data_IF_904427843143
#
_entry.id   IF_904427843143
#
_cell.length_a   1.000
_cell.length_b   1.000
_cell.length_c   1.000
_cell.angle_alpha   90.00
_cell.angle_beta   90.00
_cell.angle_gamma   90.00
#
_symmetry.space_group_name_H-M   'P 1'
#
loop_
_entity.id
_entity.type
_entity.pdbx_description
1 polymer ?
#
# COMPACT_ATOMS: atom_id res chain seq x y z
N UNK A 1 -10.70 -16.26 -5.36
CA UNK A 1 -9.26 -15.83 -5.59
C UNK A 1 -8.45 -16.60 -4.43
N UNK A 2 -7.42 -16.87 -5.67
CA UNK A 2 -6.18 -17.00 -4.87
C UNK A 2 -5.64 -16.68 -3.93
N UNK A 3 -5.31 -17.73 -2.96
CA UNK A 3 -4.46 -17.28 -1.86
C UNK A 3 -3.05 -17.59 -2.52
N UNK A 4 -2.13 -16.85 -2.01
CA UNK A 4 -0.40 -16.78 -2.62
C UNK A 4 -0.17 -16.44 -1.59
N UNK A 5 1.01 -17.63 -1.38
CA UNK A 5 2.51 -17.30 0.08
C UNK A 5 3.52 -17.55 -0.96
N UNK A 6 4.58 -15.92 -0.62
CA UNK A 6 5.65 -15.71 -1.17
C UNK A 6 6.75 -15.68 -0.13
N UNK A 7 7.83 -16.20 -0.74
CA UNK A 7 9.15 -15.99 -0.09
C UNK A 7 9.48 -14.53 0.49
N UNK A 8 9.34 -14.03 1.50
CA UNK A 8 10.06 -12.50 1.74
C UNK A 8 10.66 -12.96 2.71
N UNK A 9 11.67 -11.47 2.87
CA UNK A 9 12.57 -11.24 3.63
C UNK A 9 12.28 -12.30 4.88
N UNK A 10 12.03 -12.48 5.42
CA UNK A 10 11.58 -13.03 7.20
C UNK A 10 11.25 -13.80 6.85
N UNK A 11 10.77 -14.41 5.72
CA UNK A 11 10.06 -16.36 5.35
C UNK A 11 8.81 -16.00 4.90
N UNK A 12 7.71 -16.45 4.98
CA UNK A 12 6.52 -16.87 4.39
C UNK A 12 6.09 -15.64 4.38
N UNK A 13 4.97 -14.77 3.27
CA UNK A 13 4.24 -13.72 3.14
C UNK A 13 2.89 -14.22 2.84
N UNK A 14 1.73 -13.98 3.28
CA UNK A 14 0.13 -14.11 3.07
C UNK A 14 -0.36 -13.46 2.01
N UNK A 15 -0.58 -13.86 1.02
CA UNK A 15 -1.35 -12.55 -0.15
C UNK A 15 -2.90 -13.31 -0.95
N UNK A 16 -3.00 -12.26 -1.12
CA UNK A 16 -4.43 -12.23 -2.11
C UNK A 16 -4.33 -11.91 -3.16
N UNK A 17 -4.41 -12.22 -4.59
CA UNK A 17 -4.19 -11.62 -5.90
C UNK A 17 -5.13 -12.03 -6.69
N UNK A 18 -5.36 -10.62 -7.04
CA UNK A 18 -6.29 -10.96 -8.72
C UNK A 18 -5.66 -10.23 -9.90
N UNK A 19 -5.27 -11.41 -10.80
CA UNK A 19 -5.02 -10.77 -12.02
C UNK A 19 -6.04 -9.91 -13.06
N UNK A 20 -5.80 -8.78 -13.51
CA UNK A 20 -6.65 -8.37 -14.71
C UNK A 20 -6.65 -8.99 -15.54
N UNK A 21 -7.97 -9.13 -16.39
CA UNK A 21 -8.35 -9.72 -17.58
C UNK A 21 -7.73 -9.01 -18.59
N UNK A 22 -7.29 -7.52 -19.21
CA UNK A 22 -6.47 -7.69 -19.82
C UNK A 22 -4.90 -7.56 -19.92
N UNK A 23 -3.99 -7.92 -21.49
CA UNK A 23 -2.32 -7.76 -20.79
C UNK A 23 -1.97 -6.29 -21.12
N UNK A 24 -1.46 -6.10 -20.40
CA UNK A 24 -0.82 -5.25 -19.96
C UNK A 24 -1.70 -4.20 -18.79
N UNK A 25 -2.30 -4.76 -18.25
CA UNK A 25 -3.38 -4.05 -17.36
C UNK A 25 -2.56 -3.45 -15.56
N UNK A 26 -2.46 -2.25 -15.27
CA UNK A 26 -2.07 -1.70 -14.64
C UNK A 26 -1.91 -2.69 -13.15
N UNK A 27 -1.40 -2.44 -12.49
CA UNK A 27 -1.11 -3.43 -11.37
C UNK A 27 -1.37 -2.23 -10.09
N UNK A 28 -1.61 -2.83 -8.78
CA UNK A 28 -1.62 -1.81 -7.55
C UNK A 28 -1.63 -3.22 -6.26
N UNK A 29 -0.96 -2.24 -5.52
CA UNK A 29 -0.42 -2.95 -4.35
C UNK A 29 -1.29 -2.36 -3.14
N UNK A 30 -1.44 -2.61 -2.03
CA UNK A 30 -2.56 -2.41 -1.08
C UNK A 30 -1.74 -2.64 0.16
N UNK A 31 -1.95 -2.12 0.83
CA UNK A 31 -1.16 -2.23 2.13
C UNK A 31 -1.92 -1.86 3.48
N UNK A 32 -2.32 -2.73 4.33
CA UNK A 32 -2.80 -2.47 5.49
C UNK A 32 -2.56 -1.88 6.93
N UNK A 33 -3.38 -1.30 7.44
CA UNK A 33 -2.85 -0.47 8.91
C UNK A 33 -1.98 -1.49 9.85
N UNK A 34 -2.36 -0.87 11.12
CA UNK A 34 -1.27 -1.36 12.04
C UNK A 34 -1.13 -2.66 12.29
N UNK A 35 0.15 -3.63 12.71
CA UNK A 35 -0.41 -4.80 12.66
C UNK A 35 -0.61 -4.66 14.04
N UNK A 36 0.07 -4.37 15.17
CA UNK A 36 -0.45 -4.47 16.63
C UNK A 36 -1.50 -3.76 17.29
N UNK A 37 -2.48 -3.06 16.55
CA UNK A 37 -3.45 -2.54 16.74
C UNK A 37 -4.79 -3.48 15.54
N UNK A 38 -4.67 -4.20 15.75
CA UNK A 38 -5.21 -5.75 15.25
C UNK A 38 -5.46 -5.57 13.47
N UNK A 39 -4.63 -4.72 12.78
CA UNK A 39 -4.59 -4.67 11.51
C UNK A 39 -3.98 -5.76 10.35
N UNK A 40 -4.35 -5.70 9.42
CA UNK A 40 -4.85 -7.18 8.76
C UNK A 40 -5.15 -6.94 6.90
N UNK A 41 -4.43 -7.94 6.28
CA UNK A 41 -5.08 -7.65 4.68
C UNK A 41 -6.70 -7.56 4.57
N UNK A 42 -7.62 -8.04 5.88
CA UNK A 42 -8.86 -8.22 5.70
C UNK A 42 -9.55 -7.00 6.37
N UNK A 43 -8.85 -6.08 6.84
CA UNK A 43 -9.43 -4.57 7.30
C UNK A 43 -10.30 -4.24 6.13
N UNK A 44 -11.47 -3.59 6.62
CA UNK A 44 -12.39 -3.26 5.54
C UNK A 44 -11.84 -1.92 4.86
N UNK A 45 -11.45 -1.36 5.27
CA UNK A 45 -10.72 -0.50 4.17
C UNK A 45 -10.20 -0.92 3.32
N UNK A 46 -9.02 -1.83 3.52
CA UNK A 46 -7.65 -2.38 2.93
C UNK A 46 -8.54 -3.28 1.61
N UNK A 47 -9.57 -3.71 2.05
CA UNK A 47 -10.29 -4.89 1.10
C UNK A 47 -10.91 -4.16 0.31
N UNK A 48 -11.60 -2.79 0.60
CA UNK A 48 -12.85 -1.73 -0.08
C UNK A 48 -11.56 -0.98 -1.12
N UNK A 49 -10.12 -0.97 -1.07
CA UNK A 49 -9.36 -0.64 -1.76
C UNK A 49 -9.03 -2.00 -2.97
N UNK A 50 -8.93 -2.80 -2.13
CA UNK A 50 -8.62 -3.72 -3.09
C UNK A 50 -9.32 -4.57 -4.37
N UNK A 51 -10.89 -3.88 -3.44
CA UNK A 51 -12.24 -4.44 -4.42
C UNK A 51 -12.10 -2.98 -5.62
N UNK A 52 -11.83 -1.95 -5.45
CA UNK A 52 -12.32 -0.67 -5.91
C UNK A 52 -11.09 -0.88 -7.57
N UNK A 53 -9.87 -0.98 -7.20
CA UNK A 53 -8.56 -1.85 -8.36
C UNK A 53 -9.06 -2.86 -9.04
N UNK A 54 -9.58 -3.96 -8.57
CA UNK A 54 -10.32 -5.18 -8.77
C UNK A 54 -11.35 -5.03 -10.18
N UNK A 55 -11.92 -3.80 -9.36
CA UNK A 55 -13.67 -3.51 -10.79
C UNK A 55 -12.99 -2.59 -11.83
N UNK A 56 -12.12 -2.16 -11.56
CA UNK A 56 -11.32 -0.97 -12.39
C UNK A 56 -10.10 -2.00 -13.57
N UNK A 57 -10.55 -3.14 -13.14
CA UNK A 57 -9.64 -4.18 -14.17
C UNK A 57 -8.07 -4.19 -13.81
N UNK A 58 -7.53 -3.51 -12.73
CA UNK A 58 -5.80 -3.86 -12.24
C UNK A 58 -6.05 -5.45 -11.88
N UNK A 59 -4.76 -5.50 -12.25
CA UNK A 59 -4.38 -6.81 -11.57
C UNK A 59 -3.70 -6.35 -9.90
N UNK A 60 -4.44 -6.84 -8.81
CA UNK A 60 -4.25 -6.51 -7.58
C UNK A 60 -3.91 -7.21 -6.44
N UNK A 61 -3.04 -6.79 -5.75
CA UNK A 61 -2.43 -7.60 -4.51
C UNK A 61 -2.51 -6.88 -3.45
N UNK A 62 -2.81 -7.62 -2.51
CA UNK A 62 -3.02 -7.56 -1.10
C UNK A 62 -2.19 -8.09 0.12
N UNK A 63 -1.91 -7.90 1.09
CA UNK A 63 -0.82 -8.95 1.75
C UNK A 63 -1.02 -8.38 3.34
N UNK A 64 -0.06 -9.76 4.36
CA UNK A 64 -0.15 -9.34 5.53
C UNK A 64 0.93 -9.49 5.82
N UNK A 65 1.58 -8.06 6.46
CA UNK A 65 2.60 -7.71 6.97
C UNK A 65 2.97 -8.58 7.59
N UNK A 66 4.40 -8.69 8.12
CA UNK A 66 5.18 -9.74 8.75
C UNK A 66 4.59 -10.32 10.44
N UNK A 67 4.85 -11.39 11.09
CA UNK A 67 4.00 -11.74 12.16
C UNK A 67 2.00 -11.75 11.93
N UNK A 68 1.85 -10.80 10.73
CA UNK A 68 -0.14 -11.07 11.09
C UNK A 68 -0.62 -12.54 10.27
N UNK A 69 -1.49 -12.91 10.54
CA UNK A 69 -2.22 -13.88 10.00
C UNK A 69 -1.27 -15.06 9.65
N UNK A 70 -0.65 -15.42 8.11
CA UNK A 70 0.31 -16.57 8.13
C UNK A 70 1.32 -16.26 7.56
N UNK A 71 1.55 -15.27 7.71
CA UNK A 71 3.36 -14.02 7.69
C UNK A 71 3.97 -14.19 8.48
N UNK A 72 5.12 -15.09 8.05
CA UNK A 72 5.83 -15.59 9.18
C UNK A 72 7.14 -13.70 9.31
N UNK A 73 7.47 -13.67 10.63
CA UNK A 73 8.80 -12.85 11.03
C UNK A 73 7.95 -12.09 12.61
N UNK A 74 8.36 -10.79 12.98
CA UNK A 74 7.49 -10.72 13.45
C UNK A 74 7.99 -8.45 13.74
N UNK A 75 6.43 -8.05 14.25
CA UNK A 75 6.72 -6.69 13.30
C UNK A 75 8.22 -6.18 13.95
N UNK A 76 8.35 -4.84 12.95
CA UNK A 76 10.06 -4.24 13.10
C UNK A 76 9.67 -2.96 12.60
N UNK A 77 9.21 -2.22 13.39
CA UNK A 77 8.78 -1.04 13.89
C UNK A 77 8.94 0.03 12.08
N UNK A 78 8.52 -0.89 10.91
CA UNK A 78 8.22 -0.43 9.62
C UNK A 78 9.50 -0.70 8.71
N UNK A 79 10.64 -0.93 9.35
CA UNK A 79 11.65 -1.30 8.28
C UNK A 79 11.60 -2.74 7.86
N UNK A 80 11.46 -3.45 8.50
CA UNK A 80 11.09 -5.08 7.52
C UNK A 80 9.72 -5.27 7.44
N UNK A 81 8.67 -4.58 7.38
CA UNK A 81 7.26 -4.09 6.76
C UNK A 81 7.78 -2.99 5.32
N UNK A 82 8.88 -2.50 5.05
CA UNK A 82 8.86 -1.78 3.94
C UNK A 82 9.82 -2.97 3.46
N UNK A 83 10.59 -3.86 3.72
CA UNK A 83 11.61 -5.19 2.95
C UNK A 83 10.25 -6.00 2.78
N UNK A 84 9.62 -5.99 3.50
CA UNK A 84 8.42 -7.08 2.72
C UNK A 84 7.36 -6.18 1.91
N UNK A 85 7.09 -5.66 2.12
CA UNK A 85 6.70 -4.45 0.77
C UNK A 85 6.88 -4.58 -0.80
N UNK A 86 8.79 -4.61 -0.51
CA UNK A 86 9.12 -4.07 -1.93
C UNK A 86 9.49 -5.65 -2.25
N UNK A 87 9.62 -6.39 -1.37
CA UNK A 87 9.48 -8.25 -2.35
C UNK A 87 7.76 -8.42 -2.76
N UNK A 88 7.20 -8.27 -1.96
CA UNK A 88 5.57 -8.19 -3.03
C UNK A 88 5.22 -7.79 -3.72
N UNK A 89 6.05 -6.14 -3.60
CA UNK A 89 5.73 -5.62 -5.58
C UNK A 89 6.45 -6.05 -6.42
N UNK A 90 7.91 -6.68 -5.82
CA UNK A 90 8.89 -7.46 -7.03
C UNK A 90 7.74 -8.79 -7.58
N UNK A 91 7.18 -9.22 -6.83
CA UNK A 91 6.71 -10.48 -7.49
C UNK A 91 5.33 -10.35 -8.09
N UNK A 92 4.60 -9.36 -7.63
CA UNK A 92 3.24 -8.34 -8.53
C UNK A 92 3.67 -8.23 -10.15
N UNK A 93 4.78 -7.11 -9.91
CA UNK A 93 5.56 -6.82 -11.08
C UNK A 93 6.10 -8.08 -12.27
N UNK A 94 6.42 -9.22 -11.47
CA UNK A 94 6.91 -10.17 -12.11
C UNK A 94 5.72 -11.04 -12.86
N UNK A 95 4.71 -10.76 -12.21
CA UNK A 95 3.75 -11.64 -12.99
C UNK A 95 2.75 -10.72 -13.70
N UNK A 96 3.14 -9.29 -14.29
CA UNK A 96 2.60 -8.48 -14.89
C UNK A 96 3.52 -7.74 -15.85
N UNK A 97 4.84 -8.27 -16.44
CA UNK A 97 5.56 -7.73 -17.08
C UNK A 97 5.01 -6.64 -18.43
N UNK A 98 4.17 -6.84 -18.47
CA UNK A 98 3.55 -5.85 -19.43
C UNK A 98 2.82 -4.68 -19.25
N UNK A 99 2.90 -4.06 -18.04
CA UNK A 99 1.97 -3.66 -17.19
C UNK A 99 2.90 -2.03 -17.08
N UNK A 100 2.67 -1.23 -17.55
CA UNK A 100 3.34 0.23 -17.54
C UNK A 100 2.94 1.27 -16.29
N UNK A 101 2.25 1.14 -15.88
CA UNK A 101 1.75 1.46 -14.78
C UNK A 101 1.69 0.60 -13.57
N UNK A 102 2.31 1.34 -12.00
CA UNK A 102 2.24 0.43 -10.73
C UNK A 102 2.21 1.43 -10.05
N UNK A 103 0.39 1.28 -8.85
CA UNK A 103 0.12 2.36 -7.98
C UNK A 103 -0.05 1.54 -6.97
N UNK A 104 0.39 2.29 -5.51
CA UNK A 104 0.36 1.97 -4.12
C UNK A 104 -1.03 2.67 -3.83
N UNK A 105 -1.55 1.51 -2.92
CA UNK A 105 -2.19 2.30 -1.70
C UNK A 105 -2.64 2.07 -1.02
N UNK A 106 -2.64 2.74 0.79
CA UNK A 106 -2.41 2.15 1.47
C UNK A 106 -3.20 2.71 2.96
N UNK A 107 -3.88 2.15 3.81
CA UNK A 107 -4.57 2.86 4.94
C UNK A 107 -4.07 2.73 6.38
N UNK A 108 -3.82 4.33 6.98
CA UNK A 108 -2.91 4.40 8.20
C UNK A 108 -1.14 3.81 7.90
N UNK A 109 -0.74 3.27 8.63
CA UNK A 109 0.66 2.55 8.88
C UNK A 109 0.79 2.17 7.48
N UNK A 110 -0.17 1.69 6.84
CA UNK A 110 0.09 0.64 5.23
C UNK A 110 0.54 2.02 4.29
N UNK A 111 -0.03 3.22 4.76
CA UNK A 111 0.01 4.79 3.90
C UNK A 111 1.62 5.08 3.51
N UNK A 112 1.93 4.84 5.31
CA UNK A 112 3.43 5.26 5.45
C UNK A 112 4.21 4.32 5.19
N UNK A 113 3.79 2.77 5.15
CA UNK A 113 5.27 1.63 4.23
C UNK A 113 5.19 2.28 2.95
N UNK A 114 3.60 2.54 1.79
CA UNK A 114 3.54 2.54 0.87
C UNK A 114 4.12 3.89 0.30
N UNK A 115 4.33 5.09 1.03
CA UNK A 115 4.86 6.42 0.78
C UNK A 115 6.54 6.15 0.56
N UNK A 116 7.08 5.71 1.76
CA UNK A 116 8.75 5.22 1.58
C UNK A 116 8.74 4.11 0.92
N UNK A 117 7.98 3.21 0.38
CA UNK A 117 8.45 2.28 -1.06
C UNK A 117 8.26 3.43 -2.38
N UNK A 118 7.37 4.04 -2.26
CA UNK A 118 7.00 4.79 -3.83
C UNK A 118 8.43 6.06 -3.72
N UNK A 119 8.62 6.63 -2.39
CA UNK A 119 10.25 7.02 -2.59
C UNK A 119 11.54 6.69 -3.42
N UNK A 120 11.70 4.92 -3.07
CA UNK A 120 12.61 4.24 -3.34
C UNK A 120 12.35 3.11 -5.13
N UNK A 121 11.24 3.82 -5.32
CA UNK A 121 10.61 2.84 -6.49
C UNK A 121 10.34 3.37 -7.34
N UNK A 122 11.01 4.55 -8.26
CA UNK A 122 10.61 5.22 -9.29
C UNK A 122 9.37 4.70 -10.72
N UNK A 123 9.52 3.68 -10.63
CA UNK A 123 8.21 2.91 -11.14
C UNK A 123 7.27 3.13 -10.92
N UNK A 124 7.09 3.52 -9.33
CA UNK A 124 5.38 3.71 -9.01
C UNK A 124 4.61 5.11 -9.58
N UNK A 125 3.58 4.64 -10.07
CA UNK A 125 3.12 5.65 -11.29
C UNK A 125 2.39 6.61 -10.21
N UNK A 126 1.71 6.54 -8.92
CA UNK A 126 0.56 7.16 -8.44
C UNK A 126 0.46 6.43 -6.96
N UNK A 127 -0.34 7.06 -6.36
CA UNK A 127 -0.71 6.58 -4.89
C UNK A 127 -2.13 7.02 -4.06
N UNK A 128 -2.41 6.02 -3.53
CA UNK A 128 -3.91 6.96 -2.59
C UNK A 128 -3.43 6.26 -1.12
N UNK A 129 -3.53 7.79 -0.42
CA UNK A 129 -3.17 7.47 0.77
C UNK A 129 -4.57 7.18 1.45
N UNK A 130 -5.06 6.89 2.54
CA UNK A 130 -6.00 6.66 3.14
C UNK A 130 -5.82 7.05 4.92
N UNK A 131 -6.12 7.93 5.53
CA UNK A 131 -6.07 8.67 6.62
C UNK A 131 -4.18 8.13 7.22
N UNK A 132 -3.67 8.91 6.74
CA UNK A 132 -1.83 8.78 6.66
C UNK A 132 -1.66 9.62 8.38
N UNK A 133 -1.03 8.37 9.65
CA UNK A 133 -1.40 8.89 10.34
C UNK A 133 0.03 9.63 10.53
N UNK A 134 -0.26 11.60 10.59
CA UNK A 134 1.57 11.66 10.38
C UNK A 134 1.53 12.30 12.00
N UNK A 135 0.52 12.30 12.80
CA UNK A 135 0.83 12.25 14.37
C UNK A 135 1.77 10.74 14.39
N UNK A 136 1.82 10.35 14.43
CA UNK A 136 2.80 9.06 14.55
C UNK A 136 3.74 8.82 14.37
N UNK A 137 3.81 9.23 12.69
CA UNK A 137 4.80 9.05 11.88
C UNK A 137 5.82 10.27 11.09
N UNK A 138 6.47 10.09 10.80
CA UNK A 138 7.26 11.63 10.30
C UNK A 138 6.82 11.36 8.28
N UNK A 139 6.13 12.27 7.76
CA UNK A 139 6.54 12.34 6.20
C UNK A 139 6.91 13.61 5.92
N UNK A 140 7.77 13.88 5.91
CA UNK A 140 8.58 14.55 5.79
C UNK A 140 9.32 14.23 4.44
N UNK A 141 9.86 13.22 4.59
CA UNK A 141 10.88 12.58 3.38
C UNK A 141 9.85 12.77 2.05
N UNK A 142 8.39 13.16 2.02
CA UNK A 142 7.90 13.47 0.99
C UNK A 142 7.84 14.73 -0.10
N UNK A 143 9.22 15.49 0.55
CA UNK A 143 9.61 16.86 0.08
C UNK A 143 10.87 16.41 -0.58
N UNK A 144 10.64 16.52 -2.13
CA UNK A 144 9.68 16.96 -3.07
C UNK A 144 8.93 15.34 -3.56
N UNK A 145 7.89 15.26 -3.57
CA UNK A 145 7.23 14.15 -3.87
C UNK A 145 7.25 13.46 -5.23
N UNK A 146 7.61 12.58 -5.60
CA UNK A 146 8.06 11.90 -7.20
C UNK A 146 6.95 11.56 -8.03
N UNK A 147 5.52 11.46 -7.32
CA UNK A 147 4.49 11.02 -7.69
C UNK A 147 3.51 11.78 -7.16
N UNK A 148 2.24 11.84 -8.62
CA UNK A 148 0.96 12.68 -7.95
C UNK A 148 -0.10 11.01 -7.21
N UNK A 149 -0.93 11.24 -6.39
CA UNK A 149 -1.63 10.80 -5.64
C UNK A 149 -3.20 11.58 -5.00
N UNK A 150 -3.97 10.27 -4.61
CA UNK A 150 -4.52 10.78 -3.68
C UNK A 150 -4.62 11.01 -2.22
N UNK A 151 -4.89 11.52 -1.15
CA UNK A 151 -4.95 11.44 -0.29
C UNK A 151 -6.54 11.91 0.55
N UNK A 152 -7.06 10.68 1.22
CA UNK A 152 -8.56 10.67 1.64
C UNK A 152 -8.16 10.70 3.21
N UNK A 153 -8.91 11.58 3.81
CA UNK A 153 -8.95 11.66 5.13
C UNK A 153 -10.30 12.30 5.99
N UNK A 154 -10.87 11.66 6.76
CA UNK A 154 -12.18 11.48 7.49
C UNK A 154 -11.82 13.18 8.09
N UNK A 155 -12.84 13.58 8.44
CA UNK A 155 -12.89 15.17 9.26
C UNK A 155 -12.86 14.84 10.62
N UNK A 156 -13.15 13.98 10.96
CA UNK A 156 -12.94 13.77 12.45
C UNK A 156 -12.10 13.06 13.28
N UNK A 157 -11.06 12.36 12.30
CA UNK A 157 -9.77 12.36 12.78
C UNK A 157 -8.39 12.89 13.03
N UNK A 158 -8.69 13.02 13.94
CA UNK A 158 -7.27 13.57 14.84
C UNK A 158 -6.29 13.56 14.22
N UNK A 159 -6.18 12.18 13.77
CA UNK A 159 -4.25 11.98 13.84
C UNK A 159 -3.86 12.01 12.37
N UNK A 160 -4.67 12.89 11.42
CA UNK A 160 -3.99 13.62 10.17
C UNK A 160 -4.02 14.82 10.23
N UNK A 161 -2.63 15.55 10.43
CA UNK A 161 -2.78 16.64 10.38
C UNK A 161 -2.69 16.93 8.68
N UNK A 162 -3.00 18.50 8.41
CA UNK A 162 -3.07 18.76 7.13
C UNK A 162 -1.54 18.76 6.13
N UNK A 163 -1.14 18.09 5.95
CA UNK A 163 0.56 18.47 5.29
C UNK A 163 0.33 19.09 4.01
N UNK A 164 0.97 20.44 4.00
CA UNK A 164 1.21 21.12 2.78
C UNK A 164 2.34 20.35 2.21
N UNK A 165 2.42 19.26 1.28
CA UNK A 165 3.40 19.40 0.23
C UNK A 165 3.43 20.50 -0.48
N UNK A 166 4.51 21.01 -1.31
CA UNK A 166 4.76 21.68 -2.07
C UNK A 166 4.24 20.99 -3.67
N UNK A 167 4.15 19.57 -3.63
CA UNK A 167 3.58 18.57 -4.78
C UNK A 167 2.39 18.74 -5.21
N UNK A 168 1.52 18.80 -6.27
CA UNK A 168 0.53 19.11 -6.56
C UNK A 168 -0.80 17.56 -5.55
N UNK A 169 -0.96 17.45 -4.59
CA UNK A 169 -1.59 16.43 -4.07
C UNK A 169 -3.19 16.64 -4.19
N UNK A 170 -3.65 15.74 -4.87
CA UNK A 170 -5.10 16.06 -4.94
C UNK A 170 -6.15 15.73 -3.48
N UNK A 171 -6.54 16.65 -2.84
CA UNK A 171 -7.17 16.39 -1.17
C UNK A 171 -8.42 15.70 -1.65
N UNK A 172 -8.91 14.59 -1.23
CA UNK A 172 -10.43 14.28 -1.38
C UNK A 172 -10.74 14.03 -0.03
N UNK A 173 -11.45 15.27 0.81
CA UNK A 173 -12.18 14.63 2.49
C UNK A 173 -13.79 14.23 2.21
N UNK A 174 -13.63 13.00 2.43
CA UNK A 174 -14.74 12.45 2.73
C UNK A 174 -15.67 12.77 4.13
N UNK A 175 -16.96 13.35 3.96
CA UNK A 175 -17.71 13.80 5.04
C UNK A 175 -18.42 12.06 5.75
#
# INVERSE_FOLDING_TARGET
MPEVILNGPEGRIECMYSQGKESGCPVALILHPEPYQGGSMNNKVTYSLYQEFKNRGFSVLRFNFRGVGKSQGSFDNGEGELADAAAVLDWLQSQNLYSKFTFIAGFSFGSWIGMQLMMRRPEISGFICVSPPADKFDFAFLAPCPASGLIVHGRDNNSCLLYTSPSPLDFAISR
#
